data_IF_264109459580
#
_entry.id   IF_264109459580
#
_cell.length_a   1.000
_cell.length_b   1.000
_cell.length_c   1.000
_cell.angle_alpha   90.00
_cell.angle_beta   90.00
_cell.angle_gamma   90.00
#
_symmetry.space_group_name_H-M   'P 1'
#
loop_
_entity.id
_entity.type
_entity.pdbx_description
1 polymer ?
#
# COMPACT_ATOMS: atom_id res chain seq x y z
N UNK A 1 9.15 -4.88 27.95
CA UNK A 1 9.94 -4.40 27.20
C UNK A 1 8.72 -3.42 26.14
N UNK A 2 8.36 -2.79 25.94
CA UNK A 2 7.09 -1.93 25.13
C UNK A 2 7.80 -2.11 24.20
N UNK A 3 7.68 -3.17 22.78
CA UNK A 3 8.11 -2.81 21.70
C UNK A 3 6.99 -1.28 21.52
N UNK A 4 7.70 -0.32 21.19
CA UNK A 4 7.31 0.81 20.56
C UNK A 4 6.57 0.90 19.50
N UNK A 5 4.81 0.83 18.93
CA UNK A 5 4.85 0.45 17.81
C UNK A 5 4.37 1.57 16.56
N UNK A 6 5.77 1.35 15.56
CA UNK A 6 5.39 3.30 14.90
C UNK A 6 4.34 3.38 13.78
N UNK A 7 3.55 3.57 14.14
CA UNK A 7 2.22 3.65 13.29
C UNK A 7 2.09 4.87 12.31
N UNK A 8 1.92 5.22 11.15
CA UNK A 8 1.80 6.22 10.68
C UNK A 8 0.12 6.61 10.08
N UNK A 9 -0.67 7.42 10.37
CA UNK A 9 -1.86 8.04 9.65
C UNK A 9 -1.96 8.18 8.56
N UNK A 10 -2.95 9.05 7.74
CA UNK A 10 -3.28 8.82 6.52
C UNK A 10 -2.66 10.25 6.01
N UNK A 11 -2.65 10.84 6.78
CA UNK A 11 -1.82 12.74 6.87
C UNK A 11 -0.39 12.75 6.26
N UNK A 12 0.29 11.64 6.99
CA UNK A 12 1.66 11.09 7.59
C UNK A 12 1.74 10.71 6.14
N UNK A 13 0.91 9.59 5.61
CA UNK A 13 1.07 9.06 4.47
C UNK A 13 0.89 9.72 2.94
N UNK A 14 0.33 10.76 2.96
CA UNK A 14 -0.08 11.84 1.82
C UNK A 14 0.94 12.64 1.88
N UNK A 15 1.87 12.65 3.11
CA UNK A 15 3.11 13.87 3.02
C UNK A 15 4.23 13.27 2.30
N UNK A 16 4.35 11.68 2.75
CA UNK A 16 5.28 10.64 2.25
C UNK A 16 4.80 10.31 0.30
N UNK A 17 3.84 9.94 0.53
CA UNK A 17 3.47 9.52 -0.83
C UNK A 17 3.01 10.47 -2.14
N UNK A 18 3.65 10.94 -3.03
CA UNK A 18 2.81 11.75 -4.10
C UNK A 18 1.68 11.23 -4.78
N UNK A 19 0.97 9.75 -4.30
CA UNK A 19 -0.12 9.25 -5.01
C UNK A 19 -1.30 9.72 -3.85
N UNK A 20 -2.29 10.08 -5.22
CA UNK A 20 -3.65 10.72 -4.55
C UNK A 20 -4.57 10.23 -5.37
N UNK A 21 -6.04 10.29 -5.33
CA UNK A 21 -7.36 9.15 -5.40
C UNK A 21 -7.00 9.56 -7.25
N UNK A 22 -7.69 8.57 -7.52
CA UNK A 22 -7.90 7.61 -7.19
C UNK A 22 -6.72 6.11 -6.82
N UNK A 23 -5.46 6.66 -6.80
CA UNK A 23 -4.65 5.35 -6.92
C UNK A 23 -3.42 5.79 -5.28
N UNK A 24 -4.26 5.97 -4.80
CA UNK A 24 -3.58 5.85 -3.29
C UNK A 24 -4.00 4.70 -3.05
N UNK A 25 -3.92 3.60 -2.06
CA UNK A 25 -3.99 2.09 -1.88
C UNK A 25 -3.25 2.24 -0.24
N UNK A 26 -2.56 2.85 0.44
CA UNK A 26 -2.32 2.62 1.93
C UNK A 26 -3.25 3.22 2.69
N UNK A 27 -3.71 2.98 3.33
CA UNK A 27 -4.61 3.67 4.13
C UNK A 27 -3.91 4.17 5.85
N UNK A 28 -3.27 2.97 6.06
CA UNK A 28 -2.62 3.10 7.12
C UNK A 28 -1.16 2.22 7.57
N UNK A 29 -0.18 2.96 8.08
CA UNK A 29 0.75 1.82 8.37
C UNK A 29 0.88 1.11 10.06
N UNK A 30 0.82 0.14 9.98
CA UNK A 30 0.67 -0.26 11.63
C UNK A 30 2.09 -0.42 12.41
N UNK A 31 2.93 -0.62 11.41
CA UNK A 31 4.35 -0.76 12.49
C UNK A 31 4.88 -0.97 11.15
N UNK A 32 6.63 -0.16 11.69
CA UNK A 32 8.02 -0.72 10.84
C UNK A 32 9.02 -0.42 11.27
N UNK A 33 10.36 -0.62 10.73
CA UNK A 33 11.42 -0.30 11.49
C UNK A 33 12.15 -0.30 10.02
N UNK A 34 12.79 1.12 10.06
CA UNK A 34 13.90 1.60 9.13
C UNK A 34 15.32 0.93 8.49
N UNK A 35 14.59 0.93 7.37
CA UNK A 35 15.40 -0.08 6.71
C UNK A 35 15.29 -1.61 6.86
N UNK A 36 14.23 -2.57 6.95
CA UNK A 36 14.14 -3.64 7.33
C UNK A 36 12.59 -3.77 7.06
N UNK A 37 11.84 -3.51 7.56
CA UNK A 37 10.07 -4.05 7.32
C UNK A 37 8.82 -2.86 7.71
N UNK A 38 7.96 -2.65 6.79
CA UNK A 38 6.83 -2.05 7.11
C UNK A 38 5.29 -3.01 7.31
N UNK A 39 4.86 -2.96 7.86
CA UNK A 39 3.40 -3.52 7.84
C UNK A 39 1.70 -2.84 7.88
N UNK A 40 0.97 -2.45 6.54
CA UNK A 40 0.82 -1.76 6.35
C UNK A 40 -0.81 -2.27 6.30
N UNK A 41 -1.64 -1.67 5.85
CA UNK A 41 -3.30 -1.60 6.03
C UNK A 41 -3.82 -1.08 4.54
N UNK A 42 -4.77 -1.65 4.04
CA UNK A 42 -5.55 -1.41 3.20
C UNK A 42 -6.94 -2.05 2.58
N UNK A 43 -7.80 -0.97 3.52
CA UNK A 43 -9.25 -1.48 4.08
C UNK A 43 -9.62 -1.82 2.15
N UNK A 44 -10.10 -2.78 1.89
CA UNK A 44 -11.35 -3.05 0.78
C UNK A 44 -12.77 -2.82 0.88
N UNK A 45 -13.07 -1.47 0.14
CA UNK A 45 -14.48 -1.33 0.47
C UNK A 45 -14.95 -1.06 -0.98
N UNK A 46 -16.45 -1.59 -0.88
CA UNK A 46 -17.29 -1.44 -2.27
C UNK A 46 -17.36 -0.23 -2.96
N UNK A 47 -17.26 0.74 -2.28
CA UNK A 47 -16.92 2.23 -2.76
C UNK A 47 -15.98 3.19 -3.55
N UNK A 48 -14.79 1.84 -3.88
CA UNK A 48 -13.90 2.14 -4.68
C UNK A 48 -13.82 1.78 -6.27
N UNK A 49 -13.99 3.02 -7.04
CA UNK A 49 -14.27 3.52 -8.40
C UNK A 49 -13.59 1.96 -9.31
N UNK A 50 -13.08 1.18 -9.21
CA UNK A 50 -12.55 0.27 -9.76
C UNK A 50 -13.68 -1.22 -9.63
N UNK A 51 -14.48 -1.12 -8.61
CA UNK A 51 -14.87 -2.55 -8.55
C UNK A 51 -16.67 -1.96 -9.34
N UNK A 52 -16.56 -0.54 -10.00
CA UNK A 52 -17.93 -0.35 -10.94
C UNK A 52 -17.77 -1.90 -12.34
N UNK A 53 -16.08 -1.57 -12.41
CA UNK A 53 -15.51 -2.15 -13.59
C UNK A 53 -15.52 -3.42 -13.27
N UNK A 54 -14.98 -3.72 -12.39
CA UNK A 54 -14.08 -5.23 -12.15
C UNK A 54 -14.31 -6.09 -10.85
N UNK A 55 -15.56 -7.04 -11.10
CA UNK A 55 -16.61 -6.78 -12.07
C UNK A 55 -18.08 -6.58 -11.88
N UNK A 56 -18.79 -5.91 -12.68
CA UNK A 56 -20.00 -5.43 -12.66
C UNK A 56 -20.89 -6.77 -12.03
N UNK A 57 -21.28 -6.57 -10.59
CA UNK A 57 -22.21 -7.74 -9.98
C UNK A 57 -21.72 -9.13 -9.10
N UNK A 58 -20.22 -8.75 -9.18
CA UNK A 58 -19.28 -9.50 -9.02
C UNK A 58 -18.02 -9.10 -8.43
N UNK A 59 -18.09 -8.05 -7.57
CA UNK A 59 -16.87 -7.35 -7.31
C UNK A 59 -15.20 -8.17 -6.36
N UNK A 60 -14.67 -7.93 -7.26
CA UNK A 60 -12.93 -8.60 -7.07
C UNK A 60 -12.55 -7.49 -6.69
N UNK A 61 -10.99 -7.19 -5.91
CA UNK A 61 -9.99 -6.20 -5.51
C UNK A 61 -9.08 -6.62 -6.59
N UNK A 62 -9.13 -5.99 -7.92
CA UNK A 62 -7.97 -6.60 -8.99
C UNK A 62 -6.66 -6.74 -8.17
N UNK A 63 -5.61 -8.02 -8.79
CA UNK A 63 -4.72 -8.51 -8.12
C UNK A 63 -3.36 -7.65 -8.32
N UNK A 64 -3.64 -6.64 -9.52
CA UNK A 64 -2.38 -5.56 -9.82
C UNK A 64 -2.74 -4.57 -9.08
N UNK A 65 -3.73 -4.22 -8.54
CA UNK A 65 -3.84 -3.05 -7.43
C UNK A 65 -3.39 -3.69 -5.76
N UNK A 66 -3.18 -5.04 -5.68
CA UNK A 66 -2.42 -5.68 -4.44
C UNK A 66 -1.16 -5.04 -4.58
N UNK A 67 -0.23 -5.61 -5.80
CA UNK A 67 1.09 -5.61 -6.16
C UNK A 67 1.26 -3.75 -5.74
N UNK A 68 0.40 -3.12 -6.54
CA UNK A 68 0.52 -1.45 -6.39
C UNK A 68 0.12 -1.08 -4.65
N UNK A 69 -0.10 -1.65 -4.02
CA UNK A 69 -0.90 -1.04 -2.60
C UNK A 69 0.73 -1.61 -1.89
N UNK A 70 1.22 -2.85 -2.27
CA UNK A 70 2.56 -3.24 -1.55
C UNK A 70 3.89 -2.70 -2.80
N UNK A 71 4.07 -2.38 -3.78
CA UNK A 71 4.82 -0.89 -3.85
C UNK A 71 4.57 0.04 -3.48
N UNK A 72 3.34 0.80 -2.90
CA UNK A 72 3.39 2.29 -2.48
C UNK A 72 3.90 1.81 -1.08
N UNK A 73 3.79 0.37 -0.32
CA UNK A 73 4.23 0.61 1.13
C UNK A 73 5.96 0.49 1.08
N UNK A 74 6.34 -0.13 -0.15
CA UNK A 74 7.69 -0.11 -0.11
C UNK A 74 8.02 0.91 -0.45
N UNK A 75 7.71 2.29 -0.81
CA UNK A 75 7.75 3.76 -1.33
C UNK A 75 7.99 4.06 0.01
N UNK A 76 7.06 3.91 0.50
CA UNK A 76 6.11 4.29 2.57
C UNK A 76 8.06 4.24 3.22
N UNK A 77 8.43 2.75 3.53
CA UNK A 77 9.61 2.50 4.04
C UNK A 77 10.69 3.17 3.72
N UNK A 78 11.04 3.54 2.03
CA UNK A 78 12.04 3.34 1.36
C UNK A 78 12.49 5.33 2.07
N UNK A 79 11.35 6.13 1.94
CA UNK A 79 11.19 7.12 2.21
C UNK A 79 11.55 7.85 3.65
N UNK A 80 10.82 6.74 4.95
CA UNK A 80 11.73 6.92 5.83
C UNK A 80 12.86 6.11 6.01
N UNK A 81 13.43 5.57 5.74
CA UNK A 81 14.93 5.01 5.41
C UNK A 81 16.16 5.67 5.18
N UNK A 82 15.59 6.37 3.80
CA UNK A 82 16.53 6.89 3.19
C UNK A 82 16.63 8.62 3.06
N UNK A 83 15.42 8.94 3.21
CA UNK A 83 15.23 10.30 2.80
C UNK A 83 13.93 10.52 1.91
N UNK A 84 13.03 11.59 2.17
CA UNK A 84 11.60 11.92 1.41
C UNK A 84 12.03 12.15 -0.15
N UNK A 85 11.22 11.78 -0.96
CA UNK A 85 11.18 12.46 -2.31
C UNK A 85 11.87 13.92 -2.57
N UNK A 86 12.57 14.20 -3.27
CA UNK A 86 12.83 15.89 -3.69
C UNK A 86 12.02 16.35 -4.75
N UNK A 87 11.73 17.25 -5.22
CA UNK A 87 10.58 18.18 -5.60
C UNK A 87 10.83 17.84 -7.74
N UNK A 88 10.18 16.98 -7.96
CA UNK A 88 10.48 16.07 -9.39
C UNK A 88 11.09 14.82 -9.41
N UNK A 89 11.38 14.37 -8.32
CA UNK A 89 12.54 12.91 -8.15
C UNK A 89 10.36 11.87 -8.23
N UNK A 90 11.04 10.62 -8.77
CA UNK A 90 10.12 9.67 -8.96
C UNK A 90 10.49 8.44 -8.61
N UNK A 91 9.36 7.66 -7.86
CA UNK A 91 9.76 6.17 -7.29
C UNK A 91 9.25 5.43 -8.71
N UNK A 92 9.95 5.01 -8.97
CA UNK A 92 9.91 3.84 -10.44
C UNK A 92 9.21 2.22 -9.66
N UNK A 93 8.23 1.44 -10.36
CA UNK A 93 8.32 0.49 -10.45
C UNK A 93 9.12 -0.43 -11.50
N UNK A 94 10.00 -0.77 -11.02
CA UNK A 94 11.05 -1.33 -12.12
C UNK A 94 10.26 -2.74 -12.89
N UNK A 95 10.47 -3.66 -11.71
CA UNK A 95 9.84 -4.70 -12.13
C UNK A 95 9.04 -5.40 -11.02
N UNK A 96 8.42 -7.06 -11.73
CA UNK A 96 7.76 -8.00 -10.46
C UNK A 96 8.30 -9.40 -11.21
N UNK A 97 8.82 -9.95 -9.54
CA UNK A 97 9.30 -11.67 -10.17
C UNK A 97 8.39 -12.19 -9.63
N UNK A 98 7.88 -13.26 -9.18
CA UNK A 98 7.67 -14.28 -8.77
C UNK A 98 5.60 -14.17 -8.24
N UNK A 99 5.32 -13.28 -8.48
CA UNK A 99 3.94 -12.93 -7.92
C UNK A 99 2.92 -14.12 -8.10
N UNK A 100 2.08 -14.30 -6.69
CA UNK A 100 0.85 -15.32 -6.92
C UNK A 100 0.05 -14.86 -6.21
N UNK A 101 -1.05 -14.49 -6.48
CA UNK A 101 -2.55 -14.39 -6.36
C UNK A 101 -2.91 -15.71 -5.92
N UNK A 102 -3.18 -15.87 -4.65
CA UNK A 102 -3.45 -16.94 -3.66
C UNK A 102 -4.90 -17.16 -3.30
N UNK A 103 -5.67 -16.51 -3.37
CA UNK A 103 -7.35 -16.14 -3.02
C UNK A 103 -7.88 -14.67 -3.54
N UNK A 104 -8.62 -14.48 -3.69
CA UNK A 104 -10.01 -13.15 -4.28
C UNK A 104 -9.71 -12.50 -2.60
N UNK A 105 -9.63 -11.13 -3.03
CA UNK A 105 -9.70 -10.06 -2.19
C UNK A 105 -11.22 -9.56 -2.30
N UNK A 106 -12.10 -9.51 -1.58
CA UNK A 106 -13.46 -8.52 -1.46
C UNK A 106 -14.22 -7.50 -0.83
N UNK A 107 -15.11 -7.09 -0.69
CA UNK A 107 -15.35 -5.87 -0.40
C UNK A 107 -15.75 -6.05 0.81
N UNK A 108 -15.05 -5.49 1.58
CA UNK A 108 -15.29 -5.77 3.85
C UNK A 108 -14.07 -6.01 4.26
N UNK A 109 -13.36 -6.81 3.42
CA UNK A 109 -11.76 -7.24 3.28
C UNK A 109 -10.74 -5.86 3.97
N UNK A 110 -10.03 -6.14 5.24
CA UNK A 110 -8.77 -5.45 5.64
C UNK A 110 -7.58 -6.00 4.98
N UNK A 111 -7.01 -5.62 4.05
CA UNK A 111 -5.96 -5.95 3.55
C UNK A 111 -4.51 -5.93 4.25
N UNK A 112 -3.74 -6.85 5.11
CA UNK A 112 -2.61 -6.65 5.76
C UNK A 112 -1.84 -6.56 4.77
N UNK A 113 -0.34 -6.10 4.55
CA UNK A 113 0.12 -6.23 3.62
C UNK A 113 1.75 -5.95 4.45
N UNK A 114 2.96 -6.66 4.36
CA UNK A 114 4.22 -6.88 5.05
C UNK A 114 5.14 -7.15 3.69
N UNK A 115 6.31 -5.68 3.89
CA UNK A 115 6.79 -5.85 2.91
C UNK A 115 8.67 -5.56 3.79
N UNK A 116 9.24 -5.92 2.68
CA UNK A 116 10.55 -6.28 3.93
C UNK A 116 11.59 -5.39 2.35
N UNK A 117 12.69 -5.21 3.01
CA UNK A 117 13.70 -4.20 2.72
C UNK A 117 14.73 -5.72 1.72
#
# INVERSE_FOLDING_TARGET
MTTDTHTLHIEEILELLPHRYPFLLVDRVLDFEEGRFLRAVKNVSVNEPFFQGHFPGKPIFPGVLILEAMAQATGILAFKSVGKLEPGELYYFAGIDEARFKRPVVPGDQMIMEVTF
#
